data_IF_503602735098
#
_entry.id   IF_503602735098
#
_cell.length_a   1.000
_cell.length_b   1.000
_cell.length_c   1.000
_cell.angle_alpha   90.00
_cell.angle_beta   90.00
_cell.angle_gamma   90.00
#
_symmetry.space_group_name_H-M   'P 1'
#
loop_
_entity.id
_entity.type
_entity.pdbx_description
1 polymer ?
#
# COMPACT_ATOMS: atom_id res chain seq x y z
N UNK A 1 -13.69 -4.35 3.11
CA UNK A 1 -12.62 -4.69 4.31
C UNK A 1 -12.23 -3.09 4.88
N UNK A 2 -11.81 -2.87 6.22
CA UNK A 2 -12.09 -2.19 6.89
C UNK A 2 -10.26 -1.28 6.26
N UNK A 3 -10.36 0.01 5.73
CA UNK A 3 -9.15 0.87 5.48
C UNK A 3 -9.39 2.21 5.94
N UNK A 4 -8.14 2.61 6.31
CA UNK A 4 -8.57 4.12 6.62
C UNK A 4 -7.77 5.38 5.58
N UNK A 5 -8.93 5.62 5.58
CA UNK A 5 -9.24 6.57 4.21
C UNK A 5 -9.56 8.56 4.59
N UNK A 6 -8.27 8.87 3.31
CA UNK A 6 -8.55 10.12 3.74
C UNK A 6 -9.65 10.98 2.25
N UNK A 7 -10.39 12.22 2.89
CA UNK A 7 -11.30 12.32 1.94
C UNK A 7 -10.99 13.83 1.42
N UNK A 8 -10.18 14.40 2.60
CA UNK A 8 -9.67 15.67 2.15
C UNK A 8 -8.69 15.93 3.53
N UNK A 9 -7.61 17.18 3.22
CA UNK A 9 -6.96 17.18 4.90
C UNK A 9 -8.19 17.26 5.78
N UNK A 10 -7.45 16.61 6.92
CA UNK A 10 -7.84 16.28 8.25
C UNK A 10 -9.16 15.19 8.16
N UNK A 11 -9.73 15.28 7.32
CA UNK A 11 -10.69 14.36 7.20
C UNK A 11 -10.79 12.98 6.96
N UNK A 12 -10.13 12.12 7.70
CA UNK A 12 -9.46 10.79 7.53
C UNK A 12 -10.29 10.22 8.47
N UNK A 13 -10.54 8.89 8.13
CA UNK A 13 -11.55 8.04 8.92
C UNK A 13 -11.39 6.31 8.31
N UNK A 14 -12.30 5.42 9.08
CA UNK A 14 -12.26 4.00 9.01
C UNK A 14 -13.40 4.02 8.18
N UNK A 15 -13.11 3.25 7.12
CA UNK A 15 -14.47 2.88 6.17
C UNK A 15 -14.13 1.50 5.81
N UNK A 16 -15.49 1.17 5.29
CA UNK A 16 -15.56 -0.24 4.59
C UNK A 16 -15.32 -0.17 3.25
N UNK A 17 -14.25 -0.52 2.29
CA UNK A 17 -14.07 -0.54 0.92
C UNK A 17 -14.16 -2.31 0.27
N UNK A 18 -14.22 -2.10 -1.07
CA UNK A 18 -13.84 -3.47 -1.49
C UNK A 18 -12.38 -3.83 -1.78
N UNK A 19 -12.40 -5.22 -1.39
CA UNK A 19 -11.03 -5.79 -1.40
C UNK A 19 -11.00 -5.81 -2.72
N UNK A 20 -9.69 -5.41 -3.46
CA UNK A 20 -8.77 -5.32 -4.39
C UNK A 20 -8.66 -6.61 -5.10
N UNK A 21 -9.12 -6.57 -7.00
CA UNK A 21 -8.82 -8.15 -7.25
C UNK A 21 -7.73 -8.24 -7.76
N UNK A 22 -7.08 -9.23 -7.42
CA UNK A 22 -6.11 -9.63 -8.51
C UNK A 22 -5.85 -9.39 -9.67
N UNK A 23 -4.90 -8.55 -10.24
CA UNK A 23 -4.65 -9.33 -11.80
C UNK A 23 -3.12 -9.58 -11.77
N UNK A 24 -2.40 -9.92 -13.23
CA UNK A 24 -1.48 -10.82 -13.51
C UNK A 24 -0.10 -9.66 -13.25
N UNK A 25 0.91 -10.25 -12.58
CA UNK A 25 1.82 -9.17 -12.15
C UNK A 25 1.80 -8.63 -10.71
N UNK A 26 0.64 -9.13 -10.13
CA UNK A 26 0.27 -8.37 -8.49
C UNK A 26 0.20 -9.30 -8.02
N UNK A 27 0.54 -9.28 -6.35
CA UNK A 27 -0.21 -9.74 -5.06
C UNK A 27 -0.64 -9.57 -4.31
N UNK A 28 -1.85 -10.00 -4.02
CA UNK A 28 -2.47 -9.57 -2.81
C UNK A 28 -2.26 -10.02 -1.47
N UNK A 29 -1.89 -8.85 -0.90
CA UNK A 29 -1.30 -9.12 0.54
C UNK A 29 -2.42 -8.65 1.73
N UNK A 30 -2.67 -9.63 2.34
CA UNK A 30 -3.37 -9.10 3.96
C UNK A 30 -2.53 -8.61 5.04
N UNK A 31 -2.39 -7.09 4.91
CA UNK A 31 -1.59 -6.31 5.85
C UNK A 31 -2.13 -6.56 7.48
N UNK A 32 -0.97 -7.30 7.84
CA UNK A 32 -1.10 -7.46 9.59
C UNK A 32 -0.73 -5.99 10.48
N UNK A 33 0.18 -5.50 9.98
CA UNK A 33 0.67 -4.77 10.49
C UNK A 33 1.20 -3.15 9.70
N UNK A 34 0.84 -1.95 10.25
CA UNK A 34 1.49 -0.85 9.56
C UNK A 34 1.76 0.12 10.37
N UNK A 35 3.15 0.57 10.38
CA UNK A 35 3.62 2.17 10.85
C UNK A 35 2.86 3.00 10.42
N UNK A 36 3.18 4.39 11.08
CA UNK A 36 2.56 5.76 11.24
C UNK A 36 3.87 6.61 10.93
N UNK A 37 4.45 6.75 9.90
CA UNK A 37 5.33 7.66 9.56
C UNK A 37 5.22 9.10 9.76
N UNK A 38 6.23 10.22 9.61
CA UNK A 38 5.83 11.28 9.55
C UNK A 38 5.33 12.34 8.36
N UNK A 39 5.39 11.31 7.13
CA UNK A 39 5.03 11.46 6.09
C UNK A 39 3.79 11.62 6.01
N UNK A 40 3.10 10.95 6.93
CA UNK A 40 1.09 10.12 6.81
C UNK A 40 1.02 11.49 7.69
N UNK A 41 1.24 12.44 8.59
CA UNK A 41 1.31 13.50 9.27
C UNK A 41 1.30 14.39 8.12
N UNK A 42 2.08 14.90 7.19
CA UNK A 42 2.23 15.42 6.55
C UNK A 42 1.20 15.55 5.23
N UNK A 43 0.50 14.24 4.72
CA UNK A 43 -0.07 14.50 3.88
C UNK A 43 -1.62 14.44 4.67
N UNK A 44 -1.99 14.00 5.66
CA UNK A 44 -2.97 14.20 6.52
C UNK A 44 -3.02 15.75 6.76
N UNK A 45 -2.44 16.38 7.22
CA UNK A 45 -2.11 17.84 7.25
C UNK A 45 -2.30 18.67 5.75
N UNK A 46 -2.27 17.88 4.53
CA UNK A 46 -2.42 18.73 2.99
C UNK A 46 -0.84 19.59 2.97
N UNK A 47 0.30 18.89 3.57
CA UNK A 47 1.16 19.28 3.19
C UNK A 47 1.64 18.66 2.26
N UNK A 48 1.65 17.75 1.90
CA UNK A 48 1.76 16.46 1.00
C UNK A 48 0.42 16.58 -0.22
N UNK A 49 0.77 17.09 -2.02
CA UNK A 49 -0.48 17.16 -2.34
C UNK A 49 -0.81 15.25 -2.26
N UNK A 50 -2.11 14.38 -2.50
CA UNK A 50 -2.33 13.11 -3.03
C UNK A 50 -3.64 13.47 -3.77
N UNK A 51 -3.91 12.49 -4.31
CA UNK A 51 -5.52 12.20 -5.14
C UNK A 51 -6.34 11.96 -4.14
N UNK A 52 -7.46 12.53 -4.07
CA UNK A 52 -8.35 12.13 -2.37
C UNK A 52 -9.81 11.69 -3.98
N UNK A 53 -10.58 10.49 -2.94
CA UNK A 53 -10.17 9.88 -1.83
C UNK A 53 -8.89 9.08 -1.82
N UNK A 54 -7.98 8.96 -0.71
CA UNK A 54 -6.77 8.45 -0.36
C UNK A 54 -6.91 6.77 0.66
N UNK A 55 -6.59 5.66 0.79
CA UNK A 55 -6.32 4.68 1.41
C UNK A 55 -5.08 5.50 2.02
N UNK A 56 -4.44 5.59 3.36
CA UNK A 56 -3.08 6.14 3.99
C UNK A 56 -2.52 4.95 4.06
N UNK A 57 -1.06 5.05 4.47
CA UNK A 57 0.17 4.02 4.66
C UNK A 57 0.80 3.68 3.90
N UNK A 58 2.02 3.96 4.15
CA UNK A 58 3.12 3.37 3.16
C UNK A 58 4.85 2.52 3.95
N UNK A 59 4.74 2.06 5.44
CA UNK A 59 5.39 1.45 5.95
C UNK A 59 4.39 0.15 6.61
N UNK A 60 4.32 -1.18 5.81
CA UNK A 60 3.47 -1.94 5.76
C UNK A 60 4.41 -3.40 5.88
N UNK A 61 3.71 -4.41 6.66
CA UNK A 61 4.20 -5.64 6.65
C UNK A 61 2.71 -6.89 6.59
N UNK A 62 3.03 -7.90 5.68
CA UNK A 62 1.39 -8.74 5.52
C UNK A 62 1.98 -10.18 5.51
N UNK A 63 1.04 -10.61 4.81
CA UNK A 63 1.27 -12.25 4.57
C UNK A 63 0.32 -12.22 2.81
N UNK A 64 0.68 -13.04 1.93
CA UNK A 64 0.63 -12.80 0.87
C UNK A 64 -0.74 -14.32 1.08
N UNK A 65 -1.78 -13.68 0.17
CA UNK A 65 -2.59 -14.42 0.05
C UNK A 65 -3.40 -14.84 -1.76
N UNK A 66 -2.72 -14.26 -2.12
CA UNK A 66 -3.13 -14.96 -3.35
C UNK A 66 -2.33 -14.28 -4.45
N UNK A 67 -1.55 -14.52 -5.47
CA UNK A 67 -0.75 -14.17 -6.42
C UNK A 67 -1.20 -14.46 -7.95
N UNK A 68 -0.80 -13.26 -9.09
CA UNK A 68 -1.41 -13.26 -9.93
C UNK A 68 -0.13 -13.51 -10.85
N UNK A 69 -0.16 -14.59 -11.15
CA UNK A 69 0.90 -15.30 -12.29
C UNK A 69 2.42 -15.79 -11.40
N UNK A 70 3.68 -16.03 -12.32
CA UNK A 70 4.28 -16.77 -11.70
C UNK A 70 5.59 -15.51 -11.35
N UNK A 71 5.54 -15.10 -9.81
CA UNK A 71 6.14 -14.48 -9.31
C UNK A 71 7.50 -14.92 -8.19
N UNK A 72 7.84 -15.45 -8.26
CA UNK A 72 8.67 -16.50 -7.29
C UNK A 72 8.29 -16.23 -6.18
N UNK A 73 6.91 -16.07 -5.73
CA UNK A 73 6.32 -15.27 -4.13
C UNK A 73 5.61 -16.48 -4.16
N UNK A 74 5.09 -17.18 -2.88
CA UNK A 74 3.89 -18.08 -2.53
C UNK A 74 3.01 -17.56 -1.65
N UNK A 75 1.85 -18.23 -1.47
CA UNK A 75 0.75 -17.82 -0.63
C UNK A 75 1.49 -17.83 1.05
N UNK A 76 1.37 -17.46 1.75
CA UNK A 76 1.62 -17.55 3.25
C UNK A 76 3.07 -17.19 3.28
N UNK A 77 3.44 -16.28 2.34
CA UNK A 77 4.92 -15.44 2.32
C UNK A 77 4.83 -14.66 3.14
N UNK A 78 5.48 -14.27 4.44
CA UNK A 78 5.29 -13.03 4.77
C UNK A 78 6.22 -11.71 4.14
N UNK A 79 5.74 -10.89 4.00
CA UNK A 79 6.38 -9.23 3.34
C UNK A 79 6.56 -8.09 3.66
N UNK A 80 7.12 -8.05 3.71
CA UNK A 80 7.59 -6.22 3.92
C UNK A 80 6.93 -5.81 2.59
N UNK A 81 6.55 -4.46 2.58
CA UNK A 81 6.17 -3.12 1.53
C UNK A 81 7.00 -2.82 0.83
N UNK A 82 7.28 -2.76 -0.56
CA UNK A 82 8.47 -1.30 -0.52
C UNK A 82 7.07 -0.52 -1.09
N UNK A 83 7.12 0.70 -0.63
CA UNK A 83 6.01 1.62 -1.54
C UNK A 83 6.90 2.18 -2.51
N UNK A 84 8.04 2.02 -2.96
CA UNK A 84 9.08 2.63 -4.29
C UNK A 84 9.08 1.56 -5.00
N UNK A 85 8.16 1.97 -6.05
CA UNK A 85 8.56 1.34 -7.87
C UNK A 85 9.44 1.66 -7.88
N UNK A 86 10.48 0.95 -8.64
CA UNK A 86 12.15 1.01 -9.33
C UNK A 86 11.76 0.44 -11.09
N UNK A 87 12.38 0.64 -12.12
CA UNK A 87 12.24 -0.11 -13.00
C UNK A 87 13.14 -0.80 -13.30
N UNK A 88 14.42 -1.16 -12.86
CA UNK A 88 15.60 -2.13 -13.00
C UNK A 88 16.10 -1.87 -14.13
N UNK A 89 16.21 -1.00 -14.59
CA UNK A 89 17.13 -0.54 -15.72
C UNK A 89 17.60 0.99 -16.08
N UNK A 90 17.58 1.84 -15.45
CA UNK A 90 17.67 3.12 -15.69
C UNK A 90 18.96 3.48 -14.95
N UNK A 91 19.77 4.05 -14.88
CA UNK A 91 20.94 4.77 -14.88
C UNK A 91 20.66 4.64 -13.19
N UNK A 92 19.63 5.28 -12.65
CA UNK A 92 19.36 5.34 -10.73
C UNK A 92 19.51 3.75 -10.39
N UNK A 93 19.50 3.00 -11.35
CA UNK A 93 19.05 1.26 -10.72
C UNK A 93 20.35 0.74 -10.93
N UNK A 94 21.34 1.48 -11.57
CA UNK A 94 22.23 0.38 -11.46
C UNK A 94 23.57 1.51 -10.54
#
# INVERSE_FOLDING_TARGET
MKAMVLKSPRALGQEEVECPLIEDGTTLVRITHSGVCGTDLKIYQGGIPVNYPRIMGHEMIGEVVDVGGDSGIHEGSRVIIDPVFYCGHCYQCH
#
